data_IF_346084736549
#
_entry.id   IF_346084736549
#
_cell.length_a   1.000
_cell.length_b   1.000
_cell.length_c   1.000
_cell.angle_alpha   90.00
_cell.angle_beta   90.00
_cell.angle_gamma   90.00
#
_symmetry.space_group_name_H-M   'P 1'
#
loop_
_entity.id
_entity.type
_entity.pdbx_description
1 polymer ?
#
# COMPACT_ATOMS: atom_id res chain seq x y z
N UNK A 1 50.29 -4.50 -5.54
CA UNK A 1 48.87 -3.76 -5.59
C UNK A 1 48.02 -4.65 -5.45
N UNK A 2 47.23 -4.93 -4.02
CA UNK A 2 46.84 -5.98 -2.91
C UNK A 2 45.70 -5.53 -3.80
N UNK A 3 44.38 -6.51 -4.40
CA UNK A 3 43.48 -6.92 -4.17
C UNK A 3 42.68 -7.05 -3.25
N UNK A 4 42.19 -5.93 -2.68
CA UNK A 4 41.07 -6.10 -1.89
C UNK A 4 40.27 -7.18 -2.18
N UNK A 5 39.90 -8.43 -1.50
CA UNK A 5 38.96 -9.46 -1.46
C UNK A 5 37.29 -8.18 -1.32
N UNK A 6 36.44 -7.81 -1.65
CA UNK A 6 35.42 -7.38 -1.18
C UNK A 6 34.49 -8.53 -0.47
N UNK A 7 34.58 -8.72 0.44
CA UNK A 7 33.47 -9.41 1.17
C UNK A 7 32.38 -9.49 0.82
N UNK A 8 31.60 -10.25 -0.09
CA UNK A 8 30.20 -10.45 -0.20
C UNK A 8 29.49 -10.18 1.31
N UNK A 9 29.16 -9.36 1.59
CA UNK A 9 28.38 -9.04 2.43
C UNK A 9 26.81 -9.60 2.36
N UNK A 10 26.61 -10.80 3.47
CA UNK A 10 25.07 -10.97 3.24
C UNK A 10 24.69 -10.70 4.44
N UNK A 11 23.53 -9.81 3.52
CA UNK A 11 22.55 -9.78 4.93
C UNK A 11 21.66 -10.39 5.69
N UNK A 12 21.44 -10.49 7.36
CA UNK A 12 20.68 -11.64 7.61
C UNK A 12 19.48 -11.01 8.26
N UNK A 13 18.40 -11.51 8.35
CA UNK A 13 16.98 -10.78 8.19
C UNK A 13 16.34 -11.09 9.53
N UNK A 14 15.53 -10.40 10.66
CA UNK A 14 14.63 -10.97 11.33
C UNK A 14 13.53 -10.60 11.55
N UNK A 15 12.23 -11.15 11.34
CA UNK A 15 11.01 -10.49 11.57
C UNK A 15 10.75 -9.89 13.09
N UNK A 16 10.46 -8.50 13.45
CA UNK A 16 9.87 -7.74 14.40
C UNK A 16 8.66 -7.97 14.85
N UNK A 17 8.29 -9.42 14.84
CA UNK A 17 6.87 -9.65 15.23
C UNK A 17 5.58 -8.77 16.02
N UNK A 18 6.66 -8.37 17.21
CA UNK A 18 5.84 -7.26 18.13
C UNK A 18 5.97 -5.72 17.75
N UNK A 19 6.62 -5.16 16.33
CA UNK A 19 6.17 -4.03 16.25
C UNK A 19 5.11 -3.82 15.62
N UNK A 20 4.16 -2.47 16.10
CA UNK A 20 2.87 -2.64 15.55
C UNK A 20 3.06 -1.30 14.56
N UNK A 21 2.06 -0.70 13.75
CA UNK A 21 2.15 0.08 13.11
C UNK A 21 0.63 0.84 13.16
N UNK A 22 0.55 2.53 13.85
CA UNK A 22 -0.61 2.91 14.38
C UNK A 22 -1.66 2.89 13.47
N UNK A 23 -0.91 3.63 12.14
CA UNK A 23 -2.30 3.77 10.96
C UNK A 23 -3.08 2.32 10.78
N UNK A 24 -2.38 1.45 11.12
CA UNK A 24 -3.29 -0.05 11.16
C UNK A 24 -4.39 -0.94 12.01
N UNK A 25 -4.14 0.04 13.24
CA UNK A 25 -5.16 0.31 14.34
C UNK A 25 -6.08 1.14 14.36
N UNK A 26 -5.64 2.06 13.78
CA UNK A 26 -6.50 3.63 13.73
C UNK A 26 -7.91 3.31 12.70
N UNK A 27 -8.86 3.36 13.61
CA UNK A 27 -10.23 3.11 13.10
C UNK A 27 -10.80 4.11 11.73
N UNK A 28 -10.81 5.33 12.08
CA UNK A 28 -10.80 6.27 11.33
C UNK A 28 -10.13 5.74 9.68
N UNK A 29 -8.95 5.12 9.83
CA UNK A 29 -8.31 5.26 8.80
C UNK A 29 -8.60 3.74 8.01
N UNK A 30 -9.23 2.94 9.22
CA UNK A 30 -9.35 1.65 8.65
C UNK A 30 -10.59 1.81 7.63
N UNK A 31 -11.90 2.56 8.50
CA UNK A 31 -12.91 2.50 7.67
C UNK A 31 -12.77 3.74 6.23
N UNK A 32 -11.70 4.14 6.03
CA UNK A 32 -11.41 4.89 4.75
C UNK A 32 -10.90 3.99 4.18
N UNK A 33 -9.78 2.95 4.57
CA UNK A 33 -9.25 1.92 3.92
C UNK A 33 -9.71 1.03 3.11
N UNK A 34 -11.01 0.73 4.00
CA UNK A 34 -12.42 -0.39 3.96
C UNK A 34 -12.99 0.66 2.48
N UNK A 35 -13.25 1.56 2.50
CA UNK A 35 -14.14 2.70 1.42
C UNK A 35 -13.59 2.66 0.16
N UNK A 36 -11.69 3.02 0.27
CA UNK A 36 -10.86 2.41 -0.90
C UNK A 36 -10.73 1.44 -1.63
N UNK A 37 -11.41 0.64 -0.50
CA UNK A 37 -10.66 -1.02 -1.29
C UNK A 37 -9.50 -1.56 -0.94
N UNK A 38 -8.78 -0.81 0.02
CA UNK A 38 -7.12 -1.00 0.43
C UNK A 38 -7.10 -2.01 1.71
N UNK A 39 -7.97 -1.45 2.91
CA UNK A 39 -8.36 -3.19 3.87
C UNK A 39 -8.02 -3.96 3.76
N UNK A 40 -7.23 -4.29 4.39
CA UNK A 40 -6.24 -6.03 4.02
C UNK A 40 -5.69 -6.17 3.14
N UNK A 41 -5.51 -4.77 2.10
CA UNK A 41 -4.19 -4.98 0.90
C UNK A 41 -3.24 -4.49 0.79
N UNK A 42 -3.47 -3.07 2.36
CA UNK A 42 -1.81 -2.77 2.31
C UNK A 42 -1.53 -3.17 3.94
N UNK A 43 -0.40 -3.39 4.14
CA UNK A 43 0.41 -3.99 5.19
C UNK A 43 1.70 -3.47 5.47
N UNK A 44 2.30 -3.49 6.47
CA UNK A 44 3.28 -2.96 6.96
C UNK A 44 4.00 -3.85 7.51
N UNK A 45 5.67 -4.30 7.55
CA UNK A 45 6.36 -5.14 8.37
C UNK A 45 7.29 -4.82 8.75
N UNK A 46 7.96 -5.12 9.61
CA UNK A 46 9.36 -4.77 10.21
C UNK A 46 10.54 -6.03 10.59
N UNK A 47 11.43 -5.19 9.99
CA UNK A 47 12.41 -6.66 10.20
C UNK A 47 13.91 -5.41 10.62
N UNK A 48 14.69 -6.58 11.42
CA UNK A 48 15.97 -6.14 11.65
C UNK A 48 16.91 -6.53 10.87
N UNK A 49 18.08 -6.38 11.07
CA UNK A 49 19.51 -7.14 9.58
C UNK A 49 20.71 -6.50 11.35
N UNK A 50 21.72 -7.54 10.45
CA UNK A 50 23.11 -7.78 11.00
C UNK A 50 24.28 -6.99 10.91
N UNK A 51 24.32 -6.12 9.56
CA UNK A 51 24.94 -5.35 8.99
C UNK A 51 24.83 -4.08 8.35
N UNK A 52 26.27 -3.23 8.56
CA UNK A 52 25.62 -1.62 8.19
C UNK A 52 25.44 -1.96 6.61
N UNK A 53 24.05 -1.14 6.77
CA UNK A 53 23.60 -0.71 5.51
C UNK A 53 24.51 0.96 4.81
N UNK A 54 24.55 0.91 3.26
CA UNK A 54 24.67 2.14 2.71
C UNK A 54 23.99 1.52 1.27
N UNK A 55 23.58 3.27 1.01
CA UNK A 55 22.65 3.32 -0.13
C UNK A 55 23.51 3.30 -1.28
N UNK A 56 24.84 2.72 -1.63
CA UNK A 56 25.43 2.58 -2.78
C UNK A 56 25.00 1.36 -2.73
N UNK A 57 25.23 0.28 -1.88
CA UNK A 57 24.87 -1.16 -1.44
C UNK A 57 23.34 -1.93 -2.04
N UNK A 58 22.57 -1.35 -1.82
CA UNK A 58 20.74 -1.24 -2.14
C UNK A 58 20.51 -1.91 -2.73
N UNK A 59 21.39 -2.51 -4.29
CA UNK A 59 20.47 -3.51 -4.94
C UNK A 59 21.42 -5.12 -4.19
N UNK A 60 22.49 -5.02 -3.42
CA UNK A 60 22.88 -6.39 -2.90
C UNK A 60 22.20 -6.53 -1.20
N UNK A 61 21.64 -5.42 -0.96
CA UNK A 61 20.80 -5.46 0.34
C UNK A 61 19.18 -6.17 0.06
N UNK A 62 18.25 -5.78 -0.97
CA UNK A 62 17.20 -5.71 -1.83
C UNK A 62 17.10 -7.70 -2.22
N UNK A 63 18.46 -8.00 -3.06
CA UNK A 63 18.52 -9.07 -3.20
C UNK A 63 19.25 -10.47 -2.35
N UNK A 64 19.47 -9.79 -1.06
CA UNK A 64 19.59 -10.46 -0.19
C UNK A 64 18.54 -10.50 0.92
N UNK A 65 17.75 -9.44 1.02
CA UNK A 65 16.62 -9.37 1.87
C UNK A 65 15.52 -10.87 1.06
N UNK A 66 14.97 -10.70 -0.26
CA UNK A 66 14.38 -11.58 -0.83
C UNK A 66 15.03 -12.99 -1.03
N UNK A 67 15.97 -13.29 -0.91
CA UNK A 67 16.70 -14.85 -0.57
C UNK A 67 16.86 -15.40 0.41
N UNK A 68 16.47 -14.31 1.55
CA UNK A 68 16.81 -15.15 3.04
C UNK A 68 15.23 -15.60 3.47
N UNK A 69 15.87 -17.28 3.30
CA UNK A 69 14.78 -17.90 3.83
C UNK A 69 13.62 -17.67 4.97
N UNK A 70 14.25 -16.85 5.83
CA UNK A 70 13.32 -16.41 7.35
C UNK A 70 12.67 -14.83 6.49
N UNK A 71 13.25 -14.19 5.69
CA UNK A 71 12.37 -13.39 4.50
C UNK A 71 11.22 -14.17 3.40
N UNK A 72 11.63 -14.87 3.28
CA UNK A 72 10.46 -16.21 1.87
C UNK A 72 9.60 -16.36 3.24
N UNK A 73 9.63 -17.32 4.17
CA UNK A 73 8.96 -17.80 5.00
C UNK A 73 8.19 -16.82 6.05
N UNK A 74 8.29 -15.52 6.13
CA UNK A 74 7.44 -14.44 6.40
C UNK A 74 7.09 -13.32 5.59
N UNK A 75 7.72 -12.52 4.85
CA UNK A 75 7.14 -11.76 3.87
C UNK A 75 5.74 -12.33 3.16
N UNK A 76 4.62 -11.86 3.70
CA UNK A 76 3.15 -11.72 3.44
C UNK A 76 3.65 -11.18 1.97
N UNK A 77 2.90 -11.89 0.74
CA UNK A 77 2.29 -11.04 -0.13
C UNK A 77 0.78 -11.87 -0.40
N UNK A 78 -0.16 -10.63 -0.91
CA UNK A 78 -1.54 -10.69 -1.63
C UNK A 78 -1.36 -11.84 -2.38
N UNK A 79 -1.82 -13.37 -2.52
CA UNK A 79 -2.03 -13.52 -3.69
C UNK A 79 -3.17 -13.34 -4.79
N UNK A 80 -3.30 -13.26 -6.17
CA UNK A 80 -4.24 -13.04 -6.94
C UNK A 80 -5.56 -13.28 -6.44
N UNK A 81 -5.73 -14.33 -5.61
CA UNK A 81 -7.19 -14.89 -4.68
C UNK A 81 -7.45 -13.92 -3.77
N UNK A 82 -7.21 -12.92 -3.64
CA UNK A 82 -6.85 -11.94 -2.31
C UNK A 82 -6.26 -12.81 -0.97
N UNK A 83 -5.78 -13.77 -1.22
CA UNK A 83 -5.19 -14.39 0.33
C UNK A 83 -3.85 -13.68 0.62
N UNK A 84 -3.60 -13.61 1.90
CA UNK A 84 -1.97 -13.48 2.02
C UNK A 84 -1.65 -14.80 1.85
N UNK A 85 -0.36 -15.04 1.46
CA UNK A 85 0.85 -16.00 0.92
C UNK A 85 1.76 -15.57 1.86
N UNK A 86 2.74 -16.63 1.97
CA UNK A 86 4.30 -15.96 1.85
C UNK A 86 4.88 -16.29 0.40
N UNK A 87 5.72 -15.14 0.42
CA UNK A 87 5.90 -15.39 -0.78
C UNK A 87 6.59 -16.89 -2.06
N UNK A 88 7.21 -17.32 -1.09
CA UNK A 88 7.59 -18.94 -1.67
C UNK A 88 7.75 -19.11 -2.75
N UNK A 89 8.18 -18.21 -3.07
CA UNK A 89 8.95 -18.40 -4.85
C UNK A 89 10.47 -18.11 -5.19
N UNK A 90 11.32 -19.21 -5.32
CA UNK A 90 12.87 -18.69 -5.88
C UNK A 90 13.22 -16.88 -6.95
N UNK A 91 13.65 -15.97 -5.38
CA UNK A 91 13.60 -15.04 -6.72
C UNK A 91 15.08 -14.59 -7.36
N UNK A 92 14.66 -14.05 -8.45
CA UNK A 92 15.85 -14.73 -9.62
C UNK A 92 16.56 -13.13 -9.63
N UNK A 93 15.56 -12.07 -9.72
CA UNK A 93 16.01 -10.52 -9.69
C UNK A 93 15.40 -9.92 -9.19
N UNK A 94 15.97 -8.72 -8.83
CA UNK A 94 14.88 -7.88 -7.91
C UNK A 94 15.08 -6.18 -8.55
N UNK A 95 14.42 -5.22 -8.85
CA UNK A 95 14.86 -4.44 -9.34
C UNK A 95 14.79 -2.57 -7.91
N UNK A 96 15.10 -2.17 -7.68
CA UNK A 96 15.52 -1.17 -6.56
C UNK A 96 15.38 0.13 -7.44
N UNK A 97 14.72 1.25 -6.87
CA UNK A 97 14.54 2.39 -6.82
C UNK A 97 14.88 3.14 -6.08
N UNK A 98 16.21 3.88 -5.65
CA UNK A 98 15.77 4.91 -4.53
C UNK A 98 14.97 6.16 -4.78
N UNK A 99 14.24 6.48 -3.98
CA UNK A 99 12.58 7.29 -3.98
C UNK A 99 13.22 8.40 -2.72
N UNK A 100 13.18 9.70 -2.94
CA UNK A 100 13.75 10.56 -2.40
C UNK A 100 12.20 10.82 -1.38
N UNK A 101 12.87 11.15 0.10
CA UNK A 101 12.77 11.09 0.80
C UNK A 101 12.67 12.57 2.03
N UNK A 102 12.91 14.14 1.32
CA UNK A 102 13.18 14.70 1.85
C UNK A 102 11.77 15.60 2.24
N UNK A 103 10.41 15.71 1.62
CA UNK A 103 9.41 16.43 2.44
C UNK A 103 8.88 15.75 2.92
N UNK A 104 8.98 16.76 4.51
CA UNK A 104 8.56 15.79 5.59
C UNK A 104 6.55 16.76 5.68
N UNK A 105 6.32 17.90 4.88
CA UNK A 105 5.34 18.68 5.44
C UNK A 105 4.58 18.11 4.33
N UNK A 106 2.82 18.58 4.68
CA UNK A 106 2.01 18.20 3.58
C UNK A 106 1.67 19.30 2.92
N UNK A 107 2.52 20.41 2.88
CA UNK A 107 2.45 22.24 2.34
C UNK A 107 2.78 21.80 1.08
N UNK A 108 3.47 20.47 0.33
CA UNK A 108 3.55 20.68 -0.53
C UNK A 108 2.30 20.15 -1.57
N UNK A 109 0.96 20.44 -1.11
CA UNK A 109 -0.04 19.84 -1.55
C UNK A 109 -1.11 21.37 -1.66
N UNK A 110 -0.48 22.26 -0.87
CA UNK A 110 -1.23 23.35 -0.98
C UNK A 110 -1.40 24.24 -2.48
N UNK A 111 -0.41 24.09 -3.42
CA UNK A 111 -0.64 24.10 -5.01
C UNK A 111 -1.91 23.95 -5.33
N UNK A 112 -2.47 22.66 -4.86
CA UNK A 112 -3.88 22.13 -5.08
C UNK A 112 -4.97 23.49 -5.20
N UNK A 113 -5.02 23.80 -3.87
CA UNK A 113 -5.85 24.93 -3.71
C UNK A 113 -5.37 25.85 -4.91
N UNK A 114 -4.67 26.39 -4.42
CA UNK A 114 -4.16 27.41 -5.69
C UNK A 114 -4.48 27.27 -7.23
N UNK A 115 -4.70 26.11 -7.81
CA UNK A 115 -5.04 25.69 -8.87
C UNK A 115 -6.07 25.42 -9.29
N UNK A 116 -7.14 25.78 -8.31
CA UNK A 116 -8.52 25.29 -8.51
C UNK A 116 -8.51 23.73 -8.33
N UNK A 117 -7.85 22.75 -8.39
CA UNK A 117 -7.96 21.57 -8.49
C UNK A 117 -8.72 20.35 -7.14
N UNK A 118 -8.86 21.95 -5.84
CA UNK A 118 -9.03 21.88 -4.75
C UNK A 118 -9.75 22.95 -4.39
N UNK A 119 -11.23 23.45 -4.03
CA UNK A 119 -11.87 24.37 -3.50
C UNK A 119 -11.40 24.77 -2.21
N UNK A 120 -11.48 26.06 -1.62
CA UNK A 120 -11.02 26.75 -0.09
C UNK A 120 -12.13 25.72 0.35
N UNK A 121 -13.15 25.39 0.58
CA UNK A 121 -13.57 24.50 1.90
C UNK A 121 -13.04 22.59 1.78
N UNK A 122 -12.41 22.48 0.68
CA UNK A 122 -11.66 21.43 0.65
C UNK A 122 -11.87 20.32 -0.04
N UNK A 123 -13.19 20.64 -1.00
CA UNK A 123 -13.59 20.12 -1.86
C UNK A 123 -13.21 19.67 -3.46
N UNK A 124 -13.19 18.47 -3.88
CA UNK A 124 -12.31 18.45 -5.37
C UNK A 124 -13.00 18.49 -5.81
N UNK A 125 -12.59 19.87 -7.29
CA UNK A 125 -13.54 19.98 -8.29
C UNK A 125 -13.50 18.89 -9.41
N UNK A 126 -14.84 18.50 -9.61
CA UNK A 126 -14.66 17.90 -10.75
C UNK A 126 -14.80 18.21 -12.04
N UNK A 127 -14.59 17.27 -13.03
CA UNK A 127 -14.22 17.43 -14.25
C UNK A 127 -14.88 17.04 -15.27
N UNK A 128 -14.95 17.06 -16.33
CA UNK A 128 -15.97 16.71 -17.50
C UNK A 128 -14.62 15.75 -18.20
N UNK A 129 -14.20 14.45 -18.01
CA UNK A 129 -13.41 13.36 -18.49
C UNK A 129 -14.68 12.34 -20.02
N UNK A 130 -13.97 12.62 -20.83
CA UNK A 130 -14.62 12.33 -21.88
C UNK A 130 -15.05 10.23 -21.93
N UNK A 131 -14.23 9.95 -21.11
CA UNK A 131 -14.82 8.42 -20.59
C UNK A 131 -15.48 7.82 -19.47
N UNK A 132 -15.34 8.93 -18.01
CA UNK A 132 -16.01 8.39 -16.83
C UNK A 132 -16.18 10.24 -16.55
N UNK A 133 -17.79 9.82 -16.06
CA UNK A 133 -18.75 10.34 -15.64
C UNK A 133 -17.97 11.09 -14.30
N UNK A 134 -17.80 10.27 -13.37
CA UNK A 134 -17.27 10.55 -12.14
C UNK A 134 -15.86 11.06 -12.18
N UNK A 135 -14.87 11.13 -13.19
CA UNK A 135 -13.94 11.74 -13.15
C UNK A 135 -13.46 12.71 -12.28
N UNK A 136 -12.74 13.38 -11.52
CA UNK A 136 -12.00 14.46 -11.16
C UNK A 136 -10.76 14.84 -11.22
N UNK A 137 -10.58 16.60 -11.12
CA UNK A 137 -9.40 17.43 -11.30
C UNK A 137 -8.16 16.69 -10.64
N UNK A 138 -8.22 16.16 -9.62
CA UNK A 138 -7.56 15.56 -8.36
C UNK A 138 -6.79 14.13 -8.81
N UNK A 139 -7.62 13.36 -9.66
CA UNK A 139 -7.12 12.26 -10.50
C UNK A 139 -6.76 12.50 -12.02
N UNK A 140 -7.28 13.45 -12.43
CA UNK A 140 -6.97 13.96 -13.79
C UNK A 140 -5.37 14.25 -13.82
N UNK A 141 -4.71 15.48 -12.71
CA UNK A 141 -3.95 15.49 -12.65
C UNK A 141 -2.91 14.44 -12.29
N UNK A 142 -3.19 13.96 -11.07
CA UNK A 142 -2.32 12.28 -10.96
C UNK A 142 -2.08 11.36 -11.94
N UNK A 143 -3.54 11.28 -12.93
CA UNK A 143 -2.88 10.25 -13.68
C UNK A 143 -2.43 10.68 -15.50
N UNK A 144 -2.81 12.19 -15.45
CA UNK A 144 -2.99 12.06 -16.67
C UNK A 144 -1.82 13.15 -17.07
N UNK A 145 -0.51 13.02 -17.63
CA UNK A 145 0.30 13.53 -18.07
C UNK A 145 0.43 14.74 -18.78
N UNK A 146 -0.98 14.59 -20.14
CA UNK A 146 -1.01 16.03 -20.92
C UNK A 146 -2.04 16.69 -20.53
N UNK A 147 -2.61 16.30 -19.36
CA UNK A 147 -3.56 17.21 -18.44
C UNK A 147 -2.74 18.99 -18.52
N UNK A 148 -3.21 19.69 -18.37
CA UNK A 148 -3.29 21.50 -18.05
C UNK A 148 -2.25 21.36 -16.47
N UNK A 149 -3.38 20.36 -15.58
CA UNK A 149 -3.05 20.54 -13.90
C UNK A 149 -1.73 19.49 -13.96
N UNK A 150 -1.36 18.74 -14.91
CA UNK A 150 -0.49 17.53 -14.15
C UNK A 150 1.00 18.42 -14.00
N UNK A 151 0.84 19.20 -14.08
CA UNK A 151 2.68 20.54 -13.98
C UNK A 151 2.59 20.77 -12.74
N UNK A 152 0.87 20.91 -11.89
CA UNK A 152 0.75 22.12 -10.75
C UNK A 152 1.34 21.53 -9.58
N UNK A 153 2.41 20.05 -9.55
CA UNK A 153 2.92 19.46 -8.71
C UNK A 153 4.44 19.09 -9.04
N UNK A 154 5.39 20.35 -8.72
CA UNK A 154 6.65 19.73 -9.66
C UNK A 154 7.26 18.21 -9.86
N UNK A 155 7.74 17.70 -11.06
CA UNK A 155 8.04 16.96 -11.03
C UNK A 155 9.37 16.31 -9.94
N UNK A 156 10.10 17.13 -9.34
CA UNK A 156 10.73 16.88 -8.53
C UNK A 156 10.22 16.11 -7.41
N UNK A 157 8.98 16.80 -7.00
CA UNK A 157 8.03 17.00 -5.69
C UNK A 157 6.59 15.82 -6.17
N UNK A 158 6.71 15.06 -7.34
CA UNK A 158 6.26 13.82 -7.58
C UNK A 158 7.02 12.81 -7.34
N UNK A 159 8.51 12.87 -7.38
CA UNK A 159 9.61 11.77 -6.92
C UNK A 159 9.16 11.61 -5.52
N UNK A 160 9.44 12.72 -4.92
CA UNK A 160 8.85 12.32 -3.72
C UNK A 160 8.25 11.24 -2.58
N UNK A 161 8.58 10.64 -1.87
CA UNK A 161 7.71 9.97 -1.35
C UNK A 161 6.44 10.35 -0.74
N UNK A 162 6.65 11.00 -0.32
CA UNK A 162 5.00 11.62 0.69
C UNK A 162 3.92 11.91 -0.32
N UNK A 163 4.36 12.21 -1.82
CA UNK A 163 3.38 12.46 -2.90
C UNK A 163 3.34 11.37 -3.22
N UNK A 164 4.25 10.76 -3.20
CA UNK A 164 3.98 8.41 -4.16
C UNK A 164 2.82 7.73 -3.37
N UNK A 165 2.95 8.15 -1.82
CA UNK A 165 2.35 7.55 -1.33
C UNK A 165 0.82 8.75 -1.30
N UNK A 166 0.42 9.45 -1.21
CA UNK A 166 -0.33 10.50 -1.42
C UNK A 166 -1.47 9.81 -2.56
N UNK A 167 -0.56 9.57 -3.67
CA UNK A 167 -1.09 9.42 -4.66
C UNK A 167 -1.74 7.80 -4.97
N UNK A 168 -1.00 6.73 -4.50
CA UNK A 168 -0.98 5.36 -3.75
C UNK A 168 -2.57 5.65 -3.26
N UNK A 169 -2.89 6.12 -2.15
CA UNK A 169 -4.05 6.37 -1.58
C UNK A 169 -5.09 7.67 -2.15
N UNK A 170 -4.81 7.84 -2.66
CA UNK A 170 -5.99 8.60 -4.27
C UNK A 170 -6.67 7.78 -4.83
N UNK A 171 -5.58 6.59 -5.65
CA UNK A 171 -5.93 6.23 -6.52
C UNK A 171 -6.72 4.57 -5.91
N UNK A 172 -6.37 4.57 -4.81
CA UNK A 172 -7.43 2.95 -3.91
C UNK A 172 -7.06 2.14 -4.13
N UNK A 173 -7.96 0.75 -4.06
CA UNK A 173 -7.97 -0.52 -4.50
C UNK A 173 -8.88 -0.49 -6.04
N UNK A 174 -9.34 -1.96 -6.04
CA UNK A 174 -10.10 -1.84 -7.60
C UNK A 174 -11.75 -1.01 -6.99
N UNK A 175 -12.40 -1.68 -5.93
CA UNK A 175 -13.65 -0.84 -5.96
C UNK A 175 -13.94 0.18 -4.87
N UNK A 176 -13.16 1.37 -5.32
CA UNK A 176 -12.51 2.58 -4.68
C UNK A 176 -13.90 3.27 -4.61
N UNK A 177 -14.21 3.49 -4.05
CA UNK A 177 -15.52 5.12 -3.78
C UNK A 177 -14.29 5.92 -3.07
N UNK A 178 -14.39 6.57 -3.84
CA UNK A 178 -13.54 8.22 -4.31
C UNK A 178 -14.09 9.20 -2.77
N UNK A 179 -13.49 10.14 -2.41
CA UNK A 179 -13.35 11.03 -1.81
C UNK A 179 -13.97 12.02 -2.58
N UNK A 180 -14.94 13.33 -1.74
CA UNK A 180 -15.01 14.35 -2.56
C UNK A 180 -13.78 15.42 -1.53
N UNK A 181 -13.69 14.99 -0.41
CA UNK A 181 -13.28 15.68 0.31
C UNK A 181 -11.02 15.40 0.04
N UNK A 182 -10.41 16.53 -0.28
CA UNK A 182 -8.67 16.57 -0.03
C UNK A 182 -8.69 15.69 1.57
N UNK A 183 -8.57 16.74 2.58
CA UNK A 183 -8.39 16.00 3.77
C UNK A 183 -8.47 14.95 4.03
N UNK A 184 -9.52 14.01 3.52
CA UNK A 184 -9.84 12.81 3.96
C UNK A 184 -8.03 11.94 3.43
N UNK A 185 -7.52 12.43 2.31
CA UNK A 185 -6.57 11.67 1.72
C UNK A 185 -5.27 12.11 2.55
N UNK A 186 -5.28 13.56 2.77
CA UNK A 186 -4.29 13.87 3.13
C UNK A 186 -3.47 13.95 4.55
N UNK A 187 -4.54 13.56 5.04
CA UNK A 187 -4.70 12.88 6.62
C UNK A 187 -4.44 11.53 6.82
N UNK A 188 -4.74 11.00 6.26
CA UNK A 188 -4.46 9.50 5.90
C UNK A 188 -3.21 8.78 5.85
N UNK A 189 -2.54 9.89 4.83
CA UNK A 189 -1.64 9.62 3.70
C UNK A 189 -0.17 10.33 5.09
N UNK A 190 -0.69 11.34 5.81
CA UNK A 190 0.23 12.17 6.92
C UNK A 190 0.23 10.91 8.05
N UNK A 191 -0.60 10.37 8.07
CA UNK A 191 -0.83 8.91 9.19
C UNK A 191 0.50 8.05 8.75
N UNK A 192 0.07 7.36 7.60
CA UNK A 192 1.08 6.70 7.26
C UNK A 192 2.27 6.79 7.25
N UNK A 193 2.36 8.25 6.74
CA UNK A 193 4.04 8.81 6.70
C UNK A 193 4.87 8.96 8.02
N UNK A 194 3.55 9.12 8.75
CA UNK A 194 4.72 9.48 10.29
C UNK A 194 5.13 8.13 10.75
N UNK A 195 3.85 7.42 10.59
CA UNK A 195 4.13 5.95 11.32
C UNK A 195 5.76 5.56 10.70
N UNK A 196 5.90 5.69 9.28
CA UNK A 196 7.09 4.75 8.38
C UNK A 196 8.35 5.60 8.22
N UNK A 197 7.69 6.88 8.58
CA UNK A 197 9.33 7.81 8.15
C UNK A 197 9.94 8.41 9.62
N UNK A 198 11.18 7.94 9.43
CA UNK A 198 12.11 8.13 10.69
C UNK A 198 12.43 10.03 10.89
N UNK A 199 12.47 10.74 11.30
CA UNK A 199 13.10 11.89 11.24
C UNK A 199 13.85 12.30 12.53
N UNK A 200 15.07 13.04 12.23
CA UNK A 200 15.93 14.06 13.47
C UNK A 200 16.02 15.01 13.45
N UNK A 201 16.61 15.73 14.23
CA UNK A 201 17.06 17.41 14.25
C UNK A 201 18.15 16.96 13.80
N UNK A 202 19.03 18.06 13.00
CA UNK A 202 20.14 18.35 12.70
C UNK A 202 21.01 18.97 14.50
N UNK A 203 21.83 18.90 14.68
CA UNK A 203 22.24 19.49 15.59
C UNK A 203 23.36 20.70 15.47
N UNK A 204 23.59 21.20 13.88
CA UNK A 204 24.35 22.09 13.80
C UNK A 204 22.83 23.15 13.20
N UNK A 205 22.44 22.31 12.59
CA UNK A 205 21.27 23.80 11.85
C UNK A 205 19.51 24.11 12.58
N UNK A 206 19.93 22.61 12.93
CA UNK A 206 18.14 22.77 13.80
C UNK A 206 17.52 22.44 13.36
N UNK A 207 17.27 22.39 12.09
CA UNK A 207 16.02 21.71 11.24
C UNK A 207 15.83 20.33 11.04
N UNK A 208 14.57 19.80 10.99
CA UNK A 208 14.19 18.75 11.27
C UNK A 208 14.65 17.59 9.69
N UNK A 209 14.94 16.96 10.08
CA UNK A 209 15.14 15.95 8.18
C UNK A 209 14.87 14.75 8.33
N UNK A 210 14.31 14.43 7.82
CA UNK A 210 14.48 12.85 7.46
C UNK A 210 15.53 11.74 7.47
N UNK A 211 15.53 10.74 7.84
CA UNK A 211 16.64 9.33 8.09
C UNK A 211 17.00 8.55 7.22
N UNK A 212 15.21 8.08 7.14
CA UNK A 212 15.05 7.21 6.32
C UNK A 212 15.27 6.85 5.00
N UNK A 213 15.76 5.81 4.28
CA UNK A 213 16.77 5.35 2.99
C UNK A 213 14.99 4.61 2.44
N UNK A 214 14.46 5.50 1.56
CA UNK A 214 12.97 4.46 0.97
C UNK A 214 13.60 4.15 -0.22
N UNK A 215 13.38 2.79 -0.21
CA UNK A 215 13.49 1.99 -1.81
C UNK A 215 12.46 1.78 -2.18
N UNK A 216 12.11 2.09 -3.42
CA UNK A 216 11.06 1.12 -4.04
C UNK A 216 11.44 -0.22 -4.55
N UNK A 217 10.75 -1.30 -4.73
CA UNK A 217 11.11 -2.37 -4.88
C UNK A 217 10.20 -3.31 -5.39
N UNK A 218 10.70 -4.53 -6.75
CA UNK A 218 9.96 -5.16 -7.42
C UNK A 218 10.75 -6.60 -7.33
N UNK A 219 10.43 -8.09 -6.82
CA UNK A 219 11.44 -9.20 -6.93
C UNK A 219 10.60 -10.11 -8.25
N UNK A 220 11.09 -10.88 -8.90
CA UNK A 220 10.76 -11.29 -9.57
C UNK A 220 11.36 -12.93 -9.66
N UNK A 221 10.41 -13.84 -10.34
CA UNK A 221 10.72 -15.19 -10.47
C UNK A 221 10.77 -15.73 -12.02
N UNK A 222 10.91 -17.24 -11.99
CA UNK A 222 11.10 -17.34 -13.41
C UNK A 222 9.90 -17.13 -14.46
N UNK A 223 9.04 -17.27 -13.79
CA UNK A 223 7.69 -16.34 -14.48
C UNK A 223 7.41 -15.11 -14.73
N UNK A 224 8.28 -14.22 -14.09
CA UNK A 224 8.22 -12.74 -14.19
C UNK A 224 8.04 -11.89 -12.80
N UNK A 225 7.50 -10.49 -12.90
CA UNK A 225 7.29 -9.70 -11.79
C UNK A 225 6.37 -11.14 -10.15
N UNK A 226 7.01 -11.41 -9.38
CA UNK A 226 6.25 -11.69 -8.32
C UNK A 226 5.92 -10.52 -6.81
N UNK A 227 6.49 -10.11 -7.07
CA UNK A 227 6.00 -8.60 -5.67
C UNK A 227 6.22 -7.50 -6.32
N UNK A 228 5.49 -6.52 -5.99
CA UNK A 228 4.49 -6.85 -4.83
C UNK A 228 3.47 -7.51 -5.64
N UNK A 229 2.92 -7.42 -6.32
CA UNK A 229 2.17 -8.00 -7.46
C UNK A 229 2.40 -8.98 -8.79
N UNK A 230 1.61 -9.85 -9.05
CA UNK A 230 2.04 -10.80 -10.36
C UNK A 230 1.36 -9.76 -11.47
N UNK A 231 1.05 -8.75 -11.77
CA UNK A 231 0.70 -7.68 -12.09
C UNK A 231 1.29 -6.25 -12.15
N UNK A 232 1.88 -5.63 -13.12
CA UNK A 232 1.72 -4.26 -13.15
C UNK A 232 0.87 -3.49 -13.24
N UNK A 233 0.69 -2.71 -11.90
CA UNK A 233 -0.09 -1.42 -11.59
C UNK A 233 0.18 -0.50 -10.63
N UNK A 234 0.18 0.28 -10.87
CA UNK A 234 0.34 1.58 -10.40
C UNK A 234 0.24 1.78 -8.59
N UNK A 235 -1.48 1.10 -8.40
CA UNK A 235 -1.69 1.00 -6.85
C UNK A 235 -0.86 -0.21 -6.52
N UNK A 236 -0.16 -1.22 -7.30
CA UNK A 236 0.19 -1.94 -6.62
C UNK A 236 1.90 -1.80 -6.44
N UNK A 237 2.74 -1.54 -5.13
CA UNK A 237 3.67 -0.54 -4.71
C UNK A 237 4.27 -1.62 -3.41
N UNK A 238 5.26 -1.69 -3.26
CA UNK A 238 6.28 -1.76 -2.35
C UNK A 238 7.42 -1.05 -2.02
N UNK A 239 7.67 -0.43 -0.92
CA UNK A 239 8.62 0.13 -0.20
C UNK A 239 9.39 -0.65 0.98
N UNK A 240 10.47 -0.66 1.29
CA UNK A 240 11.53 -0.58 1.92
C UNK A 240 12.29 0.54 2.65
N UNK A 241 11.38 0.92 3.73
CA UNK A 241 12.03 2.40 4.23
C UNK A 241 13.51 1.59 5.63
N UNK A 242 14.31 2.26 5.18
CA UNK A 242 15.43 1.50 5.98
C UNK A 242 15.92 2.53 6.65
N UNK A 243 16.00 2.27 8.52
CA UNK A 243 16.56 3.69 9.60
C UNK A 243 17.69 2.31 10.00
N UNK A 244 18.31 3.55 10.73
CA UNK A 244 19.06 3.30 12.13
C UNK A 244 18.20 3.81 12.99
N UNK A 245 17.69 2.89 13.93
CA UNK A 245 16.42 3.16 15.00
C UNK A 245 17.75 2.33 16.32
N UNK A 246 17.64 3.24 17.07
CA UNK A 246 18.69 3.23 18.62
C UNK A 246 19.41 2.19 18.37
N UNK A 247 20.78 2.24 17.30
CA UNK A 247 22.38 1.78 17.05
C UNK A 247 21.58 0.33 16.38
N UNK A 248 20.53 -0.19 15.96
CA UNK A 248 19.97 -1.28 14.93
C UNK A 248 19.77 -1.05 14.26
N UNK A 249 19.89 -1.31 12.96
CA UNK A 249 19.76 -1.38 11.74
C UNK A 249 18.22 -2.07 11.31
N UNK A 250 17.21 -1.69 11.21
CA UNK A 250 15.85 -2.19 10.92
C UNK A 250 14.98 -1.48 9.42
N UNK A 251 14.35 -1.96 8.91
CA UNK A 251 13.38 -1.51 7.28
C UNK A 251 12.17 -2.00 8.15
N UNK A 252 11.28 -1.17 7.68
CA UNK A 252 9.37 -1.48 7.19
C UNK A 252 9.35 -1.64 5.71
N UNK A 253 8.88 -2.62 5.55
CA UNK A 253 8.10 -3.02 4.05
C UNK A 253 6.91 -2.76 4.31
N UNK A 254 6.46 -1.70 3.68
CA UNK A 254 5.00 -1.22 3.34
C UNK A 254 4.62 -1.75 1.75
N UNK A 255 3.80 -2.50 1.98
CA UNK A 255 2.79 -3.04 1.06
C UNK A 255 1.61 -3.19 0.28
N UNK A 256 1.40 -2.70 -0.73
CA UNK A 256 -0.41 -2.68 -1.31
C UNK A 256 -0.25 -3.77 -2.29
N UNK A 257 -1.50 -4.30 -2.65
CA UNK A 257 -1.55 -5.13 -4.13
C UNK A 257 -3.27 -4.36 -4.63
N UNK A 258 -3.12 -3.96 -5.51
CA UNK A 258 -4.38 -4.25 -6.19
C UNK A 258 -4.91 -5.29 -6.97
N UNK A 259 -6.23 -5.69 -7.09
CA UNK A 259 -6.56 -6.49 -7.79
C UNK A 259 -7.98 -7.09 -7.70
N UNK A 260 -8.27 -8.00 -8.61
CA UNK A 260 -9.50 -8.24 -8.73
C UNK A 260 -10.88 -9.38 -7.84
N UNK A 261 -11.79 -8.77 -7.78
CA UNK A 261 -12.41 -9.50 -6.45
C UNK A 261 -13.16 -10.51 -7.34
N UNK A 262 -12.88 -10.52 -8.54
CA UNK A 262 -14.10 -12.04 -9.70
C UNK A 262 -13.72 -13.42 -9.08
N UNK A 263 -12.81 -13.77 -8.29
CA UNK A 263 -12.66 -15.01 -7.61
C UNK A 263 -13.05 -15.66 -6.62
N UNK A 264 -12.59 -14.44 -5.22
CA UNK A 264 -12.85 -14.89 -4.11
C UNK A 264 -14.36 -15.08 -3.60
N UNK A 265 -14.87 -14.21 -4.52
CA UNK A 265 -17.04 -14.69 -4.53
C UNK A 265 -17.50 -16.02 -5.11
N UNK A 266 -16.73 -16.25 -6.17
CA UNK A 266 -17.10 -17.74 -6.38
C UNK A 266 -16.54 -19.15 -5.46
N UNK A 267 -15.87 -19.07 -4.38
CA UNK A 267 -15.51 -19.73 -3.42
C UNK A 267 -16.25 -19.70 -2.10
N UNK A 268 -17.74 -19.92 -2.18
CA UNK A 268 -17.92 -20.53 -0.87
C UNK A 268 -20.00 -20.81 -1.37
N UNK A 269 -20.31 -21.77 -1.43
CA UNK A 269 -21.32 -21.91 -1.78
C UNK A 269 -22.18 -22.36 0.25
N UNK A 270 -22.50 -21.09 0.42
CA UNK A 270 -22.83 -21.32 1.94
C UNK A 270 -24.69 -21.86 1.23
N UNK A 271 -24.79 -23.06 1.90
CA UNK A 271 -25.79 -24.27 1.39
C UNK A 271 -27.19 -23.26 1.52
N UNK A 272 -27.97 -23.49 0.37
CA UNK A 272 -29.32 -23.51 0.46
C UNK A 272 -30.39 -23.99 1.58
N UNK A 273 -30.53 -23.30 2.81
CA UNK A 273 -31.47 -24.52 3.70
C UNK A 273 -31.64 -23.30 4.84
N UNK A 274 -32.96 -22.67 5.09
CA UNK A 274 -33.68 -22.22 6.49
C UNK A 274 -34.29 -21.43 5.77
N UNK A 275 -35.58 -21.83 5.08
CA UNK A 275 -36.36 -20.65 4.50
C UNK A 275 -37.83 -21.57 3.96
N UNK A 276 -38.46 -22.94 4.60
CA UNK A 276 -39.69 -23.02 3.99
C UNK A 276 -39.51 -24.49 5.30
N UNK A 277 -40.28 -24.28 6.83
CA UNK A 277 -41.26 -25.44 7.20
C UNK A 277 -41.61 -24.52 8.03
N UNK A 278 -42.73 -23.41 8.17
CA UNK A 278 -43.73 -23.13 9.45
C UNK A 278 -44.49 -22.86 8.61
N UNK A 279 -45.60 -23.89 7.63
CA UNK A 279 -46.95 -24.74 7.55
C UNK A 279 -47.05 -25.55 7.01
N UNK A 280 -47.13 -27.12 7.57
CA UNK A 280 -47.67 -28.15 7.34
C UNK A 280 -47.52 -29.05 8.60
N UNK A 281 -47.75 -28.91 9.81
CA UNK A 281 -47.90 -30.47 10.61
C UNK A 281 -49.33 -30.78 10.59
N UNK A 282 -49.73 -32.04 10.18
CA UNK A 282 -51.43 -32.61 9.73
C UNK A 282 -52.35 -32.76 11.57
N UNK A 283 -53.07 -32.46 11.57
CA UNK A 283 -54.17 -33.11 12.35
C UNK A 283 -55.10 -33.99 11.65
N UNK A 284 -55.02 -34.90 11.69
CA UNK A 284 -55.83 -36.07 11.23
C UNK A 284 -57.44 -36.32 11.67
N UNK A 285 -58.61 -36.43 11.22
CA UNK A 285 -59.95 -36.99 11.37
C UNK A 285 -60.97 -36.64 11.92
N UNK A 286 -62.03 -36.16 11.58
CA UNK A 286 -63.63 -36.45 11.35
C UNK A 286 -64.01 -35.71 10.85
N UNK A 287 -64.86 -36.20 9.62
CA UNK A 287 -65.49 -36.98 9.28
C UNK A 287 -66.99 -36.09 9.38
N UNK A 288 -67.64 -36.30 8.38
CA UNK A 288 -69.05 -36.08 8.44
C UNK A 288 -69.79 -34.47 7.66
N UNK A 289 -70.60 -34.03 7.00
CA UNK A 289 -71.11 -34.31 6.18
C UNK A 289 -72.44 -33.64 5.34
N UNK A 290 -73.16 -33.36 4.21
CA UNK A 290 -74.36 -32.65 4.14
C UNK A 290 -74.30 -31.23 3.84
N UNK A 291 -74.64 -30.82 3.02
CA UNK A 291 -75.86 -30.52 2.15
C UNK A 291 -76.51 -29.37 2.13
N UNK A 292 -76.61 -28.22 0.88
CA UNK A 292 -76.97 -27.14 0.60
C UNK A 292 -76.17 -26.20 0.31
#
# INVERSE_FOLDING_TARGET
MAAEKVSEQKFTFNLLSSKTFSFLQDKNTSEFLMKWSMLGRITAQAFNFDQHFQTYNKQEFVSDFFRDPRVASNLKVLGADGNWKMLDKEVTRVTVELVPCTKLSVDMFDPLYSHGIVRPTGHITKCFHEYYADFDELRQMLLIEDSENYGVISREDRQEFLFRLFQHICLGGELCQYEDIITNYIDTTRLIYKDMVSVQRDPETKQVMAVSTVLKVKAYDQAGLCYPSESEQEQSFAYLLIDLSNGTWQFDALVSRYGDLTQASRMSPCRPGILQDLMTAPIACLDRRQEA
#
